data_IF_265680942282
#
_entry.id   IF_265680942282
#
_cell.length_a   1.000
_cell.length_b   1.000
_cell.length_c   1.000
_cell.angle_alpha   90.00
_cell.angle_beta   90.00
_cell.angle_gamma   90.00
#
_symmetry.space_group_name_H-M   'P 1'
#
loop_
_entity.id
_entity.type
_entity.pdbx_description
1 polymer ?
#
# COMPACT_ATOMS: atom_id res chain seq x y z
N UNK A 1 -8.98 -0.29 -104.22
CA UNK A 1 -7.26 -1.18 -104.34
C UNK A 1 -6.87 -0.54 -102.50
N UNK A 2 -6.95 -1.60 -101.98
CA UNK A 2 -6.19 -2.19 -100.84
C UNK A 2 -6.88 -1.13 -98.73
N UNK A 3 -6.98 -2.13 -98.49
CA UNK A 3 -6.74 -3.39 -97.52
C UNK A 3 -5.83 -3.02 -96.46
N UNK A 4 -5.92 -2.91 -94.97
CA UNK A 4 -4.57 -3.32 -93.89
C UNK A 4 -5.03 -2.02 -93.03
N UNK A 5 -5.98 -2.36 -91.79
CA UNK A 5 -5.31 -2.09 -90.68
C UNK A 5 -6.45 -2.60 -89.23
N UNK A 6 -6.82 -4.06 -89.03
CA UNK A 6 -7.67 -4.28 -87.92
C UNK A 6 -6.91 -5.39 -87.10
N UNK A 7 -5.87 -5.24 -86.24
CA UNK A 7 -5.03 -6.19 -85.45
C UNK A 7 -4.39 -5.51 -84.04
N UNK A 8 -4.66 -4.26 -83.42
CA UNK A 8 -4.29 -4.53 -82.36
C UNK A 8 -5.02 -4.19 -80.74
N UNK A 9 -5.98 -4.95 -80.07
CA UNK A 9 -6.24 -4.61 -79.27
C UNK A 9 -6.72 -5.17 -77.60
N UNK A 10 -6.28 -6.32 -78.47
CA UNK A 10 -7.16 -7.74 -77.49
C UNK A 10 -5.90 -8.33 -76.28
N UNK A 11 -4.49 -7.90 -76.65
CA UNK A 11 -3.66 -8.38 -75.46
C UNK A 11 -3.52 -7.26 -74.18
N UNK A 12 -3.54 -6.29 -74.50
CA UNK A 12 -3.32 -5.49 -73.45
C UNK A 12 -4.71 -5.12 -72.49
N UNK A 13 -5.74 -5.11 -72.52
CA UNK A 13 -7.30 -5.47 -71.80
C UNK A 13 -7.44 -7.14 -71.01
N UNK A 14 -6.35 -8.00 -71.57
CA UNK A 14 -6.04 -8.89 -70.85
C UNK A 14 -5.13 -9.12 -69.30
N UNK A 15 -4.19 -8.02 -70.03
CA UNK A 15 -2.79 -7.59 -69.01
C UNK A 15 -3.46 -6.87 -67.97
N UNK A 16 -3.73 -5.45 -68.19
CA UNK A 16 -4.51 -4.97 -67.01
C UNK A 16 -5.45 -5.65 -66.15
N UNK A 17 -6.86 -6.73 -66.97
CA UNK A 17 -7.31 -7.42 -65.87
C UNK A 17 -6.96 -8.28 -64.61
N UNK A 18 -5.55 -9.16 -65.55
CA UNK A 18 -4.67 -10.22 -64.69
C UNK A 18 -4.18 -9.26 -63.30
N UNK A 19 -3.62 -7.92 -63.81
CA UNK A 19 -2.87 -7.42 -62.55
C UNK A 19 -4.20 -6.64 -62.06
N UNK A 20 -5.32 -6.57 -62.07
CA UNK A 20 -6.13 -6.28 -61.19
C UNK A 20 -6.84 -7.35 -60.02
N UNK A 21 -6.68 -8.43 -60.61
CA UNK A 21 -7.07 -9.53 -59.96
C UNK A 21 -5.80 -10.21 -58.97
N UNK A 22 -4.64 -10.15 -59.27
CA UNK A 22 -3.39 -10.17 -58.68
C UNK A 22 -3.47 -8.94 -57.33
N UNK A 23 -3.97 -7.76 -57.91
CA UNK A 23 -3.69 -6.66 -56.64
C UNK A 23 -5.27 -7.06 -55.97
N UNK A 24 -6.07 -7.45 -56.09
CA UNK A 24 -6.51 -7.86 -55.10
C UNK A 24 -6.81 -9.02 -54.18
N UNK A 25 -6.19 -9.68 -55.04
CA UNK A 25 -5.77 -11.05 -54.35
C UNK A 25 -4.52 -10.62 -53.04
N UNK A 26 -3.99 -9.91 -53.50
CA UNK A 26 -2.73 -9.29 -52.42
C UNK A 26 -2.97 -8.78 -51.42
N UNK A 27 -4.33 -7.84 -51.88
CA UNK A 27 -4.87 -7.01 -50.35
C UNK A 27 -5.88 -7.99 -49.91
N UNK A 28 -6.37 -8.63 -50.41
CA UNK A 28 -7.01 -9.78 -49.66
C UNK A 28 -6.12 -10.74 -48.75
N UNK A 29 -5.08 -10.93 -49.13
CA UNK A 29 -4.31 -11.47 -48.56
C UNK A 29 -3.68 -11.43 -47.23
N UNK A 30 -2.94 -9.97 -47.65
CA UNK A 30 -2.96 -8.74 -46.64
C UNK A 30 -4.17 -8.76 -45.53
N UNK A 31 -5.09 -8.71 -45.74
CA UNK A 31 -6.13 -8.70 -44.89
C UNK A 31 -6.60 -10.00 -43.91
N UNK A 32 -6.29 -11.23 -44.81
CA UNK A 32 -6.28 -12.69 -44.28
C UNK A 32 -5.47 -12.42 -42.76
N UNK A 33 -4.03 -12.33 -42.99
CA UNK A 33 -3.14 -11.97 -41.91
C UNK A 33 -3.18 -11.39 -41.11
N UNK A 34 -4.03 -10.62 -40.81
CA UNK A 34 -4.79 -9.63 -39.69
C UNK A 34 -5.05 -10.57 -38.74
N UNK A 35 -4.36 -11.37 -38.29
CA UNK A 35 -4.86 -13.04 -38.06
C UNK A 35 -5.22 -12.45 -36.27
N UNK A 36 -6.01 -12.47 -35.17
CA UNK A 36 -6.30 -12.66 -34.06
C UNK A 36 -5.09 -12.21 -33.16
N UNK A 37 -5.18 -10.78 -33.00
CA UNK A 37 -4.41 -10.36 -31.79
C UNK A 37 -5.12 -10.79 -30.78
N UNK A 38 -4.53 -11.64 -29.95
CA UNK A 38 -4.93 -12.32 -28.55
C UNK A 38 -5.34 -11.27 -27.37
N UNK A 39 -6.47 -10.63 -27.52
CA UNK A 39 -6.48 -9.81 -26.78
C UNK A 39 -6.94 -9.93 -25.22
N UNK A 40 -7.21 -11.58 -24.73
CA UNK A 40 -7.60 -11.90 -23.72
C UNK A 40 -6.34 -11.56 -22.43
N UNK A 41 -4.89 -12.28 -23.01
CA UNK A 41 -3.98 -12.18 -21.86
C UNK A 41 -3.56 -11.19 -22.04
N UNK A 42 -3.55 -10.41 -22.75
CA UNK A 42 -2.65 -8.73 -23.42
C UNK A 42 -3.66 -7.86 -22.25
N UNK A 43 -4.85 -8.14 -22.41
CA UNK A 43 -5.92 -6.95 -21.34
C UNK A 43 -5.76 -7.60 -20.06
N UNK A 44 -5.08 -8.44 -19.40
CA UNK A 44 -4.62 -9.00 -18.18
C UNK A 44 -3.13 -8.69 -17.62
N UNK A 45 -2.53 -8.81 -18.69
CA UNK A 45 -0.75 -7.97 -18.38
C UNK A 45 -0.93 -6.59 -17.96
N UNK A 46 -1.58 -5.88 -18.65
CA UNK A 46 -1.93 -4.29 -19.15
C UNK A 46 -2.39 -3.91 -18.00
N UNK A 47 -3.96 -4.27 -17.59
CA UNK A 47 -4.24 -3.74 -16.25
C UNK A 47 -3.72 -4.08 -15.28
N UNK A 48 -3.20 -5.46 -14.53
CA UNK A 48 -3.08 -5.79 -13.63
C UNK A 48 -2.00 -5.00 -12.76
N UNK A 49 -0.69 -4.67 -13.36
CA UNK A 49 0.08 -3.75 -12.43
C UNK A 49 -0.44 -2.53 -12.39
N UNK A 50 -1.56 -1.54 -13.45
CA UNK A 50 -2.16 -0.69 -13.17
C UNK A 50 -3.09 -0.52 -12.21
N UNK A 51 -3.96 -1.48 -12.26
CA UNK A 51 -4.90 -1.53 -11.15
C UNK A 51 -4.09 -1.55 -9.53
N UNK A 52 -3.33 -2.75 -9.55
CA UNK A 52 -2.40 -3.15 -8.27
C UNK A 52 -1.73 -1.95 -7.58
N UNK A 53 -0.88 -0.87 -8.44
CA UNK A 53 -0.42 0.54 -8.45
C UNK A 53 -1.59 1.21 -7.85
N UNK A 54 -2.80 1.83 -7.98
CA UNK A 54 -3.77 2.41 -8.05
C UNK A 54 -4.52 2.00 -6.37
N UNK A 55 -5.03 0.57 -6.63
CA UNK A 55 -5.18 0.25 -5.19
C UNK A 55 -4.28 0.08 -4.39
N UNK A 56 -2.76 0.16 -4.14
CA UNK A 56 -2.01 0.34 -3.25
C UNK A 56 -1.80 1.81 -3.15
N UNK A 57 -1.91 2.78 -4.26
CA UNK A 57 -1.70 4.25 -3.58
C UNK A 57 -2.98 4.76 -2.77
N UNK A 58 -4.04 3.90 -2.89
CA UNK A 58 -5.69 4.79 -2.89
C UNK A 58 -5.69 4.38 -1.27
N UNK A 59 -4.95 3.08 -0.65
CA UNK A 59 -4.94 2.10 0.37
C UNK A 59 -3.88 3.44 1.05
N UNK A 60 -2.70 3.65 0.68
CA UNK A 60 -1.64 4.43 1.20
C UNK A 60 -2.64 6.07 1.94
N UNK A 61 -3.55 6.54 0.32
CA UNK A 61 -4.18 8.10 0.88
C UNK A 61 -5.13 7.73 2.13
N UNK A 62 -6.04 6.83 1.69
CA UNK A 62 -6.87 6.49 2.84
C UNK A 62 -6.23 6.31 4.06
N UNK A 63 -5.52 5.93 4.51
CA UNK A 63 -4.79 5.66 5.72
C UNK A 63 -3.89 7.02 5.93
N UNK A 64 -3.58 7.25 5.62
CA UNK A 64 -3.07 8.57 5.69
C UNK A 64 -4.28 9.86 5.58
N UNK A 65 -5.42 10.21 5.24
CA UNK A 65 -6.34 10.12 5.66
C UNK A 65 -6.86 10.68 6.82
N UNK A 66 -7.11 9.07 7.52
CA UNK A 66 -7.20 8.72 8.58
C UNK A 66 -6.66 8.98 9.76
N UNK A 67 -5.46 9.23 9.87
CA UNK A 67 -4.48 9.77 10.35
C UNK A 67 -4.53 11.38 10.69
N UNK A 68 -4.33 11.69 9.41
CA UNK A 68 -5.26 13.60 9.49
C UNK A 68 -6.60 13.62 9.96
N UNK A 69 -7.44 12.85 9.89
CA UNK A 69 -9.14 12.85 10.56
C UNK A 69 -8.62 13.03 12.08
N UNK A 70 -8.34 11.61 12.69
CA UNK A 70 -7.81 11.81 14.10
C UNK A 70 -6.98 12.74 14.89
N UNK A 71 -6.27 13.79 13.85
CA UNK A 71 -5.62 14.83 13.97
C UNK A 71 -6.57 15.77 14.75
N UNK A 72 -7.58 15.77 13.80
CA UNK A 72 -8.61 16.67 13.68
C UNK A 72 -9.63 16.39 14.82
N UNK A 73 -9.91 14.99 15.21
CA UNK A 73 -10.79 14.63 16.50
C UNK A 73 -12.09 14.17 15.49
N UNK A 74 -11.65 13.72 14.11
CA UNK A 74 -12.57 13.65 12.96
C UNK A 74 -12.62 11.91 13.01
N UNK A 75 -13.85 11.66 12.53
CA UNK A 75 -14.26 10.26 12.43
C UNK A 75 -13.42 8.95 11.14
N UNK A 76 -12.34 8.54 11.99
CA UNK A 76 -11.79 7.59 10.81
C UNK A 76 -12.89 6.68 10.29
N UNK A 77 -12.85 6.21 8.83
CA UNK A 77 -13.42 5.53 7.92
C UNK A 77 -12.38 4.35 7.28
N UNK A 78 -12.87 3.60 7.01
CA UNK A 78 -11.95 2.58 6.28
C UNK A 78 -12.78 2.02 5.05
N UNK A 79 -12.67 1.89 3.35
CA UNK A 79 -13.65 1.43 2.46
C UNK A 79 -12.65 0.63 1.70
N UNK A 80 -12.91 -1.05 2.29
CA UNK A 80 -12.43 -1.74 1.05
C UNK A 80 -12.61 -2.30 -0.17
N UNK A 81 -11.87 -2.47 -1.57
CA UNK A 81 -12.43 -2.72 -2.48
C UNK A 81 -12.82 -4.12 -2.56
N UNK A 82 -13.86 -4.31 -2.75
CA UNK A 82 -14.40 -5.65 -2.76
C UNK A 82 -14.35 -6.74 -3.95
N UNK A 83 -14.33 -5.94 -4.84
CA UNK A 83 -14.04 -6.01 -6.07
C UNK A 83 -13.93 -5.14 -7.19
N UNK A 84 -13.27 -5.41 -8.37
CA UNK A 84 -13.42 -4.93 -9.46
C UNK A 84 -13.29 -5.44 -10.66
N UNK A 85 -14.44 -5.23 -11.41
CA UNK A 85 -14.90 -5.72 -12.70
C UNK A 85 -14.44 -5.15 -13.89
N UNK A 86 -13.58 -5.46 -14.93
CA UNK A 86 -13.15 -4.49 -16.25
C UNK A 86 -13.76 -4.95 -17.32
N UNK A 87 -14.85 -3.99 -17.95
CA UNK A 87 -15.77 -4.41 -19.89
C UNK A 87 -14.70 -3.39 -20.21
N UNK A 88 -14.38 -4.20 -21.07
CA UNK A 88 -13.02 -3.91 -22.34
C UNK A 88 -14.14 -3.90 -23.43
N UNK A 89 -14.12 -2.90 -24.31
CA UNK A 89 -15.30 -2.93 -25.41
C UNK A 89 -14.18 -2.32 -26.65
N UNK A 90 -13.65 -3.15 -27.96
CA UNK A 90 -13.42 -2.76 -28.82
C UNK A 90 -14.43 -2.28 -29.75
N UNK A 91 -14.30 -1.57 -30.00
CA UNK A 91 -14.99 -1.03 -31.73
C UNK A 91 -13.58 -0.86 -32.56
N UNK A 92 -14.09 -1.81 -34.23
CA UNK A 92 -13.32 -1.15 -34.91
C UNK A 92 -14.63 -0.78 -36.07
N UNK A 93 -14.01 0.94 -36.39
CA UNK A 93 -15.04 1.17 -37.03
C UNK A 93 -13.90 1.09 -38.44
N UNK A 94 -14.42 0.60 -39.82
CA UNK A 94 -14.16 0.37 -41.08
C UNK A 94 -15.25 1.25 -41.74
N UNK A 95 -14.92 2.63 -42.17
CA UNK A 95 -15.53 3.12 -42.98
C UNK A 95 -15.46 2.62 -44.77
N UNK A 96 -16.37 0.93 -45.53
CA UNK A 96 -15.89 0.92 -46.11
C UNK A 96 -16.18 1.16 -47.21
N UNK A 97 -17.43 2.35 -47.33
CA UNK A 97 -17.80 3.22 -48.19
C UNK A 97 -16.93 4.21 -48.55
N UNK A 98 -15.87 4.98 -47.72
CA UNK A 98 -15.13 5.15 -48.05
C UNK A 98 -13.97 5.06 -48.47
N UNK A 99 -13.55 4.09 -48.74
CA UNK A 99 -12.48 2.88 -49.08
C UNK A 99 -12.75 2.67 -50.61
N UNK A 100 -13.95 1.99 -50.79
CA UNK A 100 -14.48 1.83 -51.81
C UNK A 100 -14.46 3.24 -52.92
N UNK A 101 -15.10 4.20 -52.46
CA UNK A 101 -14.97 5.08 -53.32
C UNK A 101 -13.39 5.83 -53.69
N UNK A 102 -12.64 5.86 -53.26
CA UNK A 102 -11.15 6.11 -53.33
C UNK A 102 -10.49 5.28 -54.45
N UNK A 103 -10.87 4.34 -54.69
CA UNK A 103 -11.08 3.01 -55.85
C UNK A 103 -11.59 3.84 -57.13
N UNK A 104 -12.81 4.01 -56.57
CA UNK A 104 -13.13 4.63 -58.33
C UNK A 104 -12.94 6.71 -58.66
N UNK A 105 -12.64 7.26 -57.39
CA UNK A 105 -12.28 8.91 -57.57
C UNK A 105 -10.82 9.15 -57.05
N UNK A 106 -10.35 8.80 -57.81
CA UNK A 106 -8.61 9.00 -57.16
C UNK A 106 -8.28 10.44 -56.61
N UNK A 107 -9.46 11.80 -56.37
CA UNK A 107 -8.86 12.83 -56.23
C UNK A 107 -9.56 13.39 -54.69
N UNK A 108 -9.54 11.95 -54.15
CA UNK A 108 -10.07 12.63 -52.76
C UNK A 108 -9.99 11.16 -51.74
N UNK A 109 -8.94 10.81 -51.45
CA UNK A 109 -7.78 10.16 -50.40
C UNK A 109 -8.42 10.58 -48.75
N UNK A 110 -10.08 10.24 -48.53
CA UNK A 110 -9.87 10.42 -46.57
C UNK A 110 -10.19 8.94 -46.35
N UNK A 111 -9.04 7.98 -46.37
CA UNK A 111 -9.03 6.33 -45.78
C UNK A 111 -9.35 6.77 -43.81
N UNK A 112 -10.22 6.87 -43.46
CA UNK A 112 -9.93 6.86 -42.20
C UNK A 112 -10.19 5.67 -41.21
N UNK A 113 -9.44 4.78 -40.87
CA UNK A 113 -9.21 3.68 -39.83
C UNK A 113 -9.27 4.14 -38.39
N UNK A 114 -10.92 4.20 -37.97
CA UNK A 114 -10.55 4.75 -36.22
C UNK A 114 -10.89 3.32 -35.90
N UNK A 115 -9.96 2.98 -34.79
CA UNK A 115 -10.33 2.00 -33.50
C UNK A 115 -10.00 2.72 -32.65
N UNK A 116 -11.20 2.40 -31.49
CA UNK A 116 -11.39 3.11 -29.47
C UNK A 116 -11.54 1.64 -29.29
N UNK A 117 -10.56 1.83 -27.92
CA UNK A 117 -10.65 0.70 -26.82
C UNK A 117 -11.36 1.55 -25.77
N UNK A 118 -12.60 1.43 -25.70
CA UNK A 118 -13.21 1.87 -23.96
C UNK A 118 -13.18 0.73 -23.25
N UNK A 119 -12.58 1.26 -21.61
CA UNK A 119 -12.00 0.61 -20.91
C UNK A 119 -13.71 1.09 -19.63
N UNK A 120 -14.66 -0.02 -18.95
CA UNK A 120 -15.40 0.86 -18.64
C UNK A 120 -14.77 -0.03 -16.90
N UNK A 121 -14.31 0.10 -16.24
CA UNK A 121 -14.07 -0.61 -14.70
C UNK A 121 -15.50 0.15 -13.88
N UNK A 122 -15.82 -1.21 -13.01
CA UNK A 122 -16.77 -1.20 -12.08
C UNK A 122 -16.19 -1.29 -10.94
N UNK A 123 -15.82 -0.49 -10.04
CA UNK A 123 -15.70 -0.89 -8.55
C UNK A 123 -16.38 -0.94 -7.86
N UNK A 124 -16.28 -2.00 -6.36
CA UNK A 124 -17.03 -1.93 -5.54
C UNK A 124 -16.58 -1.94 -4.37
N UNK A 125 -16.90 -0.81 -3.71
CA UNK A 125 -16.28 0.00 -2.42
C UNK A 125 -17.11 -1.24 -1.11
N UNK A 126 -16.62 -1.30 0.12
CA UNK A 126 -17.02 -2.34 1.32
C UNK A 126 -16.85 -1.39 2.25
N UNK A 127 -17.83 -0.53 2.79
CA UNK A 127 -16.81 0.17 3.98
C UNK A 127 -16.38 -0.96 5.48
N UNK A 128 -15.65 -0.85 5.71
CA UNK A 128 -15.22 -1.64 6.86
C UNK A 128 -15.96 -1.24 8.29
N UNK A 129 -16.67 -1.80 8.27
CA UNK A 129 -17.90 -1.40 9.95
C UNK A 129 -18.07 -2.87 10.55
N UNK A 130 -19.13 -1.99 11.25
CA UNK A 130 -19.59 -3.79 12.14
C UNK A 130 -18.60 -4.36 13.19
N UNK A 131 -19.27 -5.02 14.13
CA UNK A 131 -18.70 -5.29 15.23
C UNK A 131 -17.04 -6.10 15.05
N UNK A 132 -17.06 -7.07 14.06
CA UNK A 132 -15.88 -7.92 14.00
C UNK A 132 -15.00 -6.35 13.49
N UNK A 133 -14.90 -5.73 12.80
CA UNK A 133 -13.98 -4.22 12.49
C UNK A 133 -13.64 -3.47 13.61
N UNK A 134 -14.29 -3.52 14.39
CA UNK A 134 -14.31 -2.45 15.58
C UNK A 134 -13.11 -3.63 16.48
N UNK A 135 -14.05 -4.78 16.70
CA UNK A 135 -13.10 -5.52 17.41
C UNK A 135 -11.45 -5.79 16.96
N UNK A 136 -11.33 -5.76 15.93
CA UNK A 136 -9.66 -5.84 14.76
C UNK A 136 -9.46 -4.50 15.16
N UNK A 137 -10.27 -3.68 15.73
CA UNK A 137 -8.70 -2.26 15.20
C UNK A 137 -8.56 -1.93 16.78
N UNK A 138 -9.58 -2.55 18.08
CA UNK A 138 -9.65 -2.01 19.36
C UNK A 138 -9.09 -3.58 20.13
N UNK A 139 -8.66 -4.41 19.24
CA UNK A 139 -8.09 -5.22 20.35
C UNK A 139 -6.56 -4.94 20.49
N UNK A 140 -5.68 -5.17 21.46
CA UNK A 140 -4.11 -4.86 21.46
C UNK A 140 -3.36 -5.94 20.12
N UNK A 141 -2.47 -5.16 19.82
CA UNK A 141 -1.35 -6.10 18.59
C UNK A 141 -0.95 -7.21 19.40
N UNK A 142 -1.29 -8.51 18.86
CA UNK A 142 -0.60 -9.60 19.48
C UNK A 142 0.51 -10.05 19.38
N UNK A 143 1.55 -10.41 20.13
CA UNK A 143 2.77 -10.82 20.53
C UNK A 143 3.14 -11.67 19.58
N UNK A 144 2.38 -12.13 18.84
CA UNK A 144 2.35 -13.61 17.16
C UNK A 144 2.66 -12.21 16.17
N UNK A 145 1.80 -11.02 16.01
CA UNK A 145 2.01 -10.50 15.30
C UNK A 145 3.59 -9.47 15.28
N UNK A 146 4.02 -9.20 16.39
CA UNK A 146 5.03 -8.21 16.83
C UNK A 146 6.54 -9.28 16.49
N UNK A 147 6.26 -10.70 16.87
CA UNK A 147 6.86 -11.64 16.68
C UNK A 147 7.70 -11.87 15.14
N UNK A 148 6.23 -11.98 14.14
CA UNK A 148 6.08 -12.22 12.80
C UNK A 148 6.84 -11.07 12.45
N UNK A 149 6.56 -9.95 13.15
CA UNK A 149 7.50 -8.59 12.18
C UNK A 149 8.70 -8.69 12.43
N UNK A 150 9.03 -8.74 14.26
CA UNK A 150 10.69 -9.15 14.09
C UNK A 150 11.37 -9.62 13.64
N UNK A 151 10.63 -10.55 12.92
CA UNK A 151 11.80 -12.55 12.56
C UNK A 151 11.89 -11.59 10.69
N UNK A 152 10.61 -10.99 10.54
CA UNK A 152 10.46 -10.67 9.09
C UNK A 152 11.99 -9.45 8.46
N UNK A 153 12.68 -8.84 9.70
CA UNK A 153 14.01 -7.99 10.07
C UNK A 153 13.54 -6.57 10.13
N UNK A 154 11.97 -6.71 10.64
CA UNK A 154 11.45 -4.92 11.20
C UNK A 154 12.67 -4.35 12.56
N UNK A 155 12.84 -3.21 12.52
CA UNK A 155 13.36 -2.41 13.72
C UNK A 155 12.46 -2.76 14.81
N UNK A 156 13.47 -3.14 15.96
CA UNK A 156 12.27 -3.70 17.17
C UNK A 156 12.50 -2.35 17.89
N UNK A 157 12.97 -1.62 18.06
CA UNK A 157 13.05 0.12 18.47
C UNK A 157 11.54 0.63 17.86
N UNK A 158 11.39 0.55 16.42
CA UNK A 158 10.53 1.39 15.74
C UNK A 158 9.35 0.21 15.73
N UNK A 159 9.10 -1.00 16.03
CA UNK A 159 8.25 -2.32 16.64
C UNK A 159 7.23 -1.82 18.25
N UNK A 160 8.50 -1.55 18.79
CA UNK A 160 8.33 -0.92 20.52
C UNK A 160 7.66 0.20 20.18
N UNK A 161 8.42 1.38 19.82
CA UNK A 161 7.69 2.77 19.63
C UNK A 161 6.63 3.14 19.45
N UNK A 162 6.57 2.12 18.48
CA UNK A 162 4.92 1.87 17.50
C UNK A 162 3.67 1.41 18.32
N UNK A 163 4.17 0.25 18.49
CA UNK A 163 2.90 -1.07 19.37
C UNK A 163 2.79 -1.12 20.79
N UNK A 164 3.82 -0.91 21.29
CA UNK A 164 3.89 -1.12 22.66
C UNK A 164 3.53 0.06 23.74
N UNK A 165 3.10 -0.34 24.56
CA UNK A 165 2.17 0.61 25.39
C UNK A 165 3.28 0.77 27.12
N UNK A 166 3.42 -0.10 27.47
CA UNK A 166 4.22 -0.37 28.34
C UNK A 166 5.26 -1.57 28.15
N UNK A 167 6.26 -1.63 29.17
CA UNK A 167 7.09 -2.91 29.62
C UNK A 167 7.58 -2.52 30.76
N UNK A 168 7.22 -3.66 31.43
CA UNK A 168 7.37 -3.98 33.04
C UNK A 168 7.33 -2.64 33.52
N UNK A 169 6.68 -2.09 33.49
CA UNK A 169 5.70 -1.06 33.83
C UNK A 169 6.28 0.76 33.10
N UNK A 170 7.46 0.38 32.80
CA UNK A 170 8.01 1.81 31.78
C UNK A 170 6.82 2.07 30.77
N UNK A 171 6.47 3.02 30.92
CA UNK A 171 5.62 3.19 29.86
C UNK A 171 6.58 4.12 28.65
N UNK A 172 5.41 3.87 27.45
CA UNK A 172 6.33 4.51 26.02
C UNK A 172 5.90 5.46 26.01
N UNK A 173 6.15 7.11 26.11
CA UNK A 173 6.10 8.25 26.27
C UNK A 173 6.34 8.75 25.22
N UNK A 174 6.06 9.56 24.50
CA UNK A 174 6.56 10.22 23.28
C UNK A 174 7.68 11.71 23.48
N UNK A 175 8.54 11.24 24.94
CA UNK A 175 9.45 12.26 25.59
C UNK A 175 10.68 11.30 24.88
N UNK A 176 11.51 12.08 24.47
CA UNK A 176 13.10 11.65 24.17
C UNK A 176 13.66 11.58 25.95
N UNK A 177 14.64 10.52 25.24
CA UNK A 177 15.38 10.05 26.28
C UNK A 177 14.79 9.30 27.84
N UNK A 178 13.54 8.80 27.59
CA UNK A 178 12.98 8.34 28.25
C UNK A 178 13.51 6.64 28.94
N UNK A 179 13.43 6.10 29.58
CA UNK A 179 13.37 4.57 29.44
C UNK A 179 13.43 3.66 29.04
N UNK A 180 11.70 4.17 28.48
CA UNK A 180 11.29 3.66 27.19
C UNK A 180 11.91 3.26 25.64
N UNK A 181 12.49 4.59 25.78
CA UNK A 181 13.21 4.78 24.13
C UNK A 181 14.51 4.26 24.46
N UNK A 182 14.86 4.87 25.42
CA UNK A 182 16.40 4.02 25.56
C UNK A 182 16.68 2.88 25.65
N UNK A 183 16.08 1.97 26.07
CA UNK A 183 15.40 0.27 26.21
C UNK A 183 15.39 0.09 24.31
N UNK A 184 14.53 0.54 23.62
CA UNK A 184 14.45 0.30 22.32
C UNK A 184 15.49 0.73 21.43
N UNK A 185 16.39 1.51 22.09
CA UNK A 185 17.49 1.90 20.81
C UNK A 185 18.71 1.02 21.15
N UNK A 186 18.86 0.72 22.77
CA UNK A 186 19.88 -0.40 22.72
C UNK A 186 19.71 -1.86 21.97
N UNK A 187 18.31 -2.42 22.64
CA UNK A 187 17.75 -3.30 21.52
C UNK A 187 17.70 -3.61 19.95
N UNK A 188 17.28 -2.37 19.74
CA UNK A 188 17.94 -2.29 17.86
C UNK A 188 19.46 -2.29 17.90
N UNK A 189 20.36 -1.60 18.43
CA UNK A 189 22.09 -1.76 18.48
C UNK A 189 22.14 -3.11 18.49
N UNK A 190 21.59 -4.14 19.70
CA UNK A 190 21.85 -5.25 19.61
C UNK A 190 21.45 -6.07 18.20
N UNK A 191 20.19 -5.92 17.90
CA UNK A 191 19.60 -6.41 17.00
C UNK A 191 20.78 -6.12 15.85
N UNK A 192 20.50 -5.36 15.36
CA UNK A 192 22.04 -4.47 14.33
C UNK A 192 23.48 -5.36 14.50
N UNK A 193 23.92 -5.53 15.48
CA UNK A 193 25.00 -6.72 15.89
C UNK A 193 25.10 -8.29 15.59
N UNK A 194 23.67 -8.42 15.16
CA UNK A 194 22.99 -9.57 15.30
C UNK A 194 23.11 -10.64 16.36
N UNK A 195 23.11 -9.88 17.67
CA UNK A 195 22.94 -10.23 19.28
C UNK A 195 21.81 -10.59 19.43
N UNK A 196 20.57 -10.64 19.00
CA UNK A 196 19.21 -10.99 19.43
C UNK A 196 18.69 -11.65 18.35
N UNK A 197 17.92 -13.05 18.92
CA UNK A 197 17.06 -13.45 17.97
C UNK A 197 15.79 -13.74 18.78
N UNK A 198 14.91 -14.00 18.06
CA UNK A 198 12.99 -13.74 18.12
C UNK A 198 12.61 -15.23 17.93
N UNK A 199 11.97 -15.51 19.23
CA UNK A 199 11.08 -17.17 18.53
C UNK A 199 9.66 -16.83 19.80
N UNK A 200 8.55 -17.54 19.11
CA UNK A 200 7.67 -17.35 19.85
C UNK A 200 7.44 -18.59 20.37
N UNK A 201 7.16 -18.94 22.03
CA UNK A 201 6.54 -19.90 23.06
C UNK A 201 5.58 -19.73 23.04
N UNK A 202 5.16 -21.34 23.31
CA UNK A 202 3.50 -21.62 24.32
C UNK A 202 3.55 -21.85 25.82
N UNK A 203 4.15 -21.30 26.53
CA UNK A 203 3.96 -21.63 28.00
C UNK A 203 2.65 -22.18 28.57
N UNK A 204 2.44 -23.33 28.48
CA UNK A 204 0.47 -23.65 28.99
C UNK A 204 -0.57 -22.84 28.35
N UNK A 205 -1.21 -21.22 29.50
CA UNK A 205 -1.77 -20.89 28.05
C UNK A 205 -1.57 -19.29 28.01
N UNK A 206 0.23 -19.21 27.74
CA UNK A 206 0.21 -17.58 27.46
C UNK A 206 1.37 -18.24 26.26
N UNK A 207 1.50 -17.31 25.33
CA UNK A 207 2.36 -16.81 24.21
C UNK A 207 3.22 -15.88 24.88
N UNK A 208 4.65 -16.37 25.08
CA UNK A 208 5.29 -15.80 24.99
C UNK A 208 6.63 -15.46 23.99
N UNK A 209 6.77 -14.27 24.07
CA UNK A 209 8.03 -13.62 22.92
C UNK A 209 8.87 -13.97 23.60
N UNK A 210 10.33 -14.73 23.23
CA UNK A 210 11.73 -14.76 23.58
C UNK A 210 12.26 -14.01 22.76
N UNK A 211 13.41 -13.22 23.74
CA UNK A 211 14.05 -12.49 22.37
C UNK A 211 15.59 -13.31 23.30
N UNK A 212 16.37 -14.04 22.57
CA UNK A 212 17.09 -14.48 22.52
C UNK A 212 18.57 -14.32 22.55
N UNK A 213 19.34 -13.68 23.43
CA UNK A 213 20.65 -13.07 23.18
C UNK A 213 21.59 -14.30 22.91
N UNK A 214 22.92 -13.56 21.57
CA UNK A 214 23.94 -14.37 21.89
C UNK A 214 24.98 -15.17 22.53
N UNK A 215 25.68 -16.06 22.39
CA UNK A 215 26.49 -16.23 23.62
C UNK A 215 27.85 -15.15 24.10
N UNK A 216 27.91 -14.36 23.41
CA UNK A 216 28.91 -13.16 23.50
C UNK A 216 28.18 -11.48 24.13
N UNK A 217 27.13 -12.22 24.22
CA UNK A 217 26.09 -10.66 24.55
C UNK A 217 26.99 -9.90 25.57
N UNK A 218 27.05 -10.72 26.76
CA UNK A 218 27.13 -10.85 28.38
C UNK A 218 28.18 -9.67 28.66
N UNK A 219 29.04 -9.26 27.61
CA UNK A 219 30.22 -8.13 27.71
C UNK A 219 29.99 -7.23 26.68
N UNK A 220 28.51 -7.01 26.10
CA UNK A 220 28.13 -5.67 25.53
C UNK A 220 27.54 -4.89 26.30
N UNK A 221 27.92 -3.56 26.47
CA UNK A 221 27.71 -2.53 27.34
C UNK A 221 25.89 -2.48 27.04
N UNK A 222 25.47 -1.67 25.74
CA UNK A 222 24.29 -2.62 25.37
C UNK A 222 23.40 -3.23 25.91
N UNK A 223 23.85 -4.79 26.11
CA UNK A 223 22.93 -5.90 27.05
C UNK A 223 23.05 -5.26 28.37
N UNK A 224 24.19 -5.21 28.83
CA UNK A 224 23.67 -5.05 30.25
C UNK A 224 22.91 -3.27 30.88
N UNK A 225 22.72 -2.20 29.81
CA UNK A 225 22.02 -1.01 30.05
C UNK A 225 20.25 -1.60 29.62
N UNK A 226 20.00 -2.11 29.02
CA UNK A 226 19.05 -2.96 28.43
C UNK A 226 18.42 -3.96 29.88
N UNK A 227 18.88 -4.91 30.68
CA UNK A 227 18.83 -5.69 31.66
C UNK A 227 19.05 -4.78 32.78
N UNK A 228 19.72 -3.67 32.99
CA UNK A 228 19.49 -2.65 33.72
C UNK A 228 17.83 -1.62 34.31
N UNK A 229 17.54 -1.22 32.98
CA UNK A 229 15.98 -0.76 32.75
C UNK A 229 15.03 -1.61 32.32
N UNK A 230 15.52 -3.23 32.27
CA UNK A 230 14.41 -4.26 32.20
C UNK A 230 14.44 -4.90 34.18
N UNK A 231 15.49 -4.44 34.97
CA UNK A 231 15.49 -5.35 36.23
C UNK A 231 15.40 -6.45 36.77
N UNK A 232 16.50 -6.99 35.53
CA UNK A 232 16.90 -8.65 35.12
C UNK A 232 18.16 -8.72 35.42
N UNK A 233 18.82 -9.98 35.22
CA UNK A 233 20.11 -10.27 35.71
C UNK A 233 20.71 -10.14 33.91
N UNK A 234 22.01 -9.71 34.01
CA UNK A 234 22.79 -9.93 32.63
C UNK A 234 23.65 -11.10 32.46
N UNK A 235 23.02 -12.27 32.34
CA UNK A 235 23.55 -13.79 32.63
C UNK A 235 23.52 -14.52 31.27
N UNK A 236 22.68 -13.35 29.85
CA UNK A 236 22.74 -13.93 28.59
C UNK A 236 21.72 -14.90 28.45
N UNK A 237 20.75 -14.95 29.57
CA UNK A 237 19.21 -16.28 29.30
C UNK A 237 18.24 -15.06 28.22
N UNK A 238 17.70 -15.67 27.68
CA UNK A 238 16.73 -15.60 26.74
C UNK A 238 15.25 -14.82 27.85
N UNK A 239 15.14 -13.35 27.13
CA UNK A 239 14.35 -12.25 27.95
C UNK A 239 13.00 -12.92 27.48
N UNK A 240 12.15 -12.89 28.38
CA UNK A 240 10.78 -13.68 27.96
C UNK A 240 9.15 -12.65 28.38
N UNK A 241 8.92 -12.40 27.36
CA UNK A 241 7.99 -11.66 27.25
C UNK A 241 6.69 -11.47 26.99
N UNK A 242 5.70 -11.90 27.96
CA UNK A 242 4.48 -12.22 27.98
C UNK A 242 3.17 -10.96 27.81
N UNK A 243 2.59 -10.98 26.89
CA UNK A 243 1.08 -9.98 27.00
C UNK A 243 0.24 -9.21 28.03
N UNK A 244 0.22 -8.60 28.70
CA UNK A 244 -0.47 -7.68 29.84
C UNK A 244 0.04 -6.89 30.58
N UNK A 245 -0.34 -6.49 31.11
CA UNK A 245 -0.35 -4.97 31.68
C UNK A 245 0.01 -5.19 33.38
N UNK A 246 1.50 -4.97 33.59
CA UNK A 246 2.45 -6.00 34.26
C UNK A 246 2.54 -5.14 35.26
N UNK A 247 1.94 -5.46 36.90
CA UNK A 247 2.29 -5.37 37.81
C UNK A 247 3.72 -5.51 38.02
N UNK A 248 5.01 -4.97 38.75
CA UNK A 248 6.17 -6.03 38.26
C UNK A 248 6.08 -6.20 39.64
N UNK A 249 5.83 -6.46 40.43
CA UNK A 249 5.10 -7.43 41.70
C UNK A 249 4.92 -9.09 41.53
N UNK A 250 4.40 -9.34 40.53
CA UNK A 250 3.63 -10.71 39.91
C UNK A 250 4.06 -11.54 39.27
N UNK A 251 5.40 -11.93 38.84
CA UNK A 251 5.55 -12.80 38.45
C UNK A 251 7.01 -12.39 38.13
N UNK A 252 8.18 -13.16 38.55
CA UNK A 252 9.54 -13.02 38.85
C UNK A 252 10.27 -13.79 37.47
N UNK A 253 9.14 -14.52 36.52
CA UNK A 253 9.49 -14.87 35.37
C UNK A 253 9.61 -14.57 34.11
N UNK A 254 8.74 -13.61 33.96
CA UNK A 254 7.91 -12.74 32.48
C UNK A 254 8.29 -11.39 32.82
N UNK A 255 8.94 -10.81 31.74
CA UNK A 255 8.80 -9.35 31.32
C UNK A 255 7.06 -9.05 31.01
N UNK A 256 6.25 -8.09 31.37
CA UNK A 256 5.24 -7.85 30.33
C UNK A 256 5.17 -7.23 29.91
N UNK A 257 4.41 -6.69 28.63
CA UNK A 257 4.47 -5.92 27.50
C UNK A 257 2.93 -5.77 27.21
N UNK A 258 2.43 -4.61 27.61
CA UNK A 258 1.27 -3.92 26.89
C UNK A 258 0.98 -3.66 26.05
N UNK A 259 0.80 -4.07 24.62
CA UNK A 259 0.55 -3.57 23.43
C UNK A 259 -0.57 -2.88 23.23
N UNK A 260 -0.37 -1.87 22.63
CA UNK A 260 -1.55 -0.56 21.95
C UNK A 260 -2.24 -1.42 20.92
N UNK A 261 -3.53 -1.06 20.64
CA UNK A 261 -4.34 -1.63 19.66
C UNK A 261 -4.33 -0.79 18.45
N UNK A 262 -4.60 -0.81 17.20
CA UNK A 262 -4.38 -0.60 16.05
C UNK A 262 -4.97 0.87 16.15
N UNK A 263 -5.90 0.86 17.00
CA UNK A 263 -6.80 2.57 16.56
C UNK A 263 -6.06 3.81 17.63
N UNK A 264 -5.53 3.22 18.36
CA UNK A 264 -4.82 3.68 19.14
C UNK A 264 -2.97 4.02 19.02
N UNK A 265 -2.54 2.88 18.05
CA UNK A 265 -1.26 3.42 17.44
C UNK A 265 -1.71 4.25 16.33
N UNK A 266 -2.73 4.48 15.06
CA UNK A 266 -2.99 5.73 14.30
C UNK A 266 -3.08 6.86 15.51
N UNK A 267 -3.40 6.99 16.24
CA UNK A 267 -4.02 7.80 17.21
C UNK A 267 -2.80 8.79 17.68
N UNK A 268 -1.81 7.69 17.93
CA UNK A 268 -0.10 8.11 18.46
C UNK A 268 0.40 8.36 17.32
N UNK A 269 0.36 8.47 15.92
CA UNK A 269 0.99 8.22 15.10
C UNK A 269 0.17 10.22 14.63
N UNK A 270 -1.03 9.82 14.89
CA UNK A 270 -1.72 11.34 14.66
C UNK A 270 -1.11 12.88 14.74
N UNK A 271 -0.41 12.10 15.98
CA UNK A 271 0.17 13.42 16.80
C UNK A 271 1.53 13.76 15.77
N UNK A 272 2.26 12.97 14.95
CA UNK A 272 3.20 13.67 13.86
C UNK A 272 2.61 14.21 12.97
N UNK A 273 1.13 14.43 12.57
CA UNK A 273 1.05 15.21 11.75
C UNK A 273 0.86 16.95 11.79
N UNK A 274 1.44 17.43 11.19
CA UNK A 274 1.21 19.10 11.22
C UNK A 274 -0.13 19.68 11.06
N UNK A 275 -0.46 21.03 11.15
CA UNK A 275 -1.12 21.35 11.87
C UNK A 275 -1.48 22.28 11.34
N UNK A 276 -2.50 23.79 10.22
CA UNK A 276 -1.84 25.05 10.23
C UNK A 276 -2.11 25.47 11.21
N UNK A 277 -1.47 26.87 11.31
CA UNK A 277 -1.72 27.89 12.55
C UNK A 277 -3.30 28.45 12.46
N UNK A 278 -3.77 28.91 11.54
CA UNK A 278 -4.54 29.21 11.41
C UNK A 278 -6.13 28.41 11.83
N UNK A 279 -5.62 26.92 12.40
CA UNK A 279 -6.93 25.76 12.31
C UNK A 279 -6.37 25.90 13.73
N UNK A 280 -5.40 25.91 14.78
CA UNK A 280 -4.80 26.02 16.19
C UNK A 280 -5.47 26.94 16.60
N UNK A 281 -5.80 28.56 15.79
CA UNK A 281 -5.89 30.04 16.22
C UNK A 281 -7.52 29.75 16.08
N UNK A 282 -8.27 28.70 15.32
CA UNK A 282 -9.43 28.76 14.90
C UNK A 282 -10.35 27.71 15.53
N UNK A 283 -9.34 27.24 17.10
CA UNK A 283 -10.07 26.31 17.89
C UNK A 283 -10.18 24.52 16.96
N UNK A 284 -10.02 24.65 15.98
CA UNK A 284 -10.53 23.51 15.37
C UNK A 284 -9.52 22.11 15.51
N UNK A 285 -8.30 22.06 15.90
CA UNK A 285 -7.43 21.45 16.41
C UNK A 285 -7.04 21.44 17.70
N UNK A 286 -6.83 20.46 18.62
CA UNK A 286 -6.00 21.36 20.22
C UNK A 286 -4.78 21.43 19.39
N UNK A 287 -3.99 22.11 20.03
CA UNK A 287 -2.42 22.55 20.10
C UNK A 287 -1.80 21.29 21.02
N UNK A 288 -0.29 21.10 20.38
CA UNK A 288 0.55 20.08 20.84
C UNK A 288 0.69 20.62 21.99
N UNK A 289 0.53 19.30 23.01
CA UNK A 289 1.34 19.59 24.26
C UNK A 289 -0.04 20.15 25.06
N UNK A 290 -1.66 20.29 24.96
CA UNK A 290 -2.21 21.05 25.85
C UNK A 290 -3.10 19.83 26.50
N UNK A 291 -3.02 18.85 26.11
CA UNK A 291 -3.99 17.81 26.94
C UNK A 291 -2.96 16.29 27.37
N UNK A 292 -2.93 16.59 28.83
CA UNK A 292 -1.66 15.31 29.51
C UNK A 292 -0.60 15.50 29.60
N UNK A 293 0.48 16.65 28.46
CA UNK A 293 1.65 17.16 28.74
C UNK A 293 2.74 16.09 27.87
N UNK A 294 2.05 15.14 27.43
CA UNK A 294 2.71 14.02 26.29
C UNK A 294 3.32 13.95 24.99
N UNK A 295 3.21 15.29 24.24
CA UNK A 295 3.53 15.74 23.55
C UNK A 295 5.11 16.05 23.26
N UNK A 296 5.82 14.90 22.64
CA UNK A 296 7.73 15.04 22.22
C UNK A 296 7.43 15.63 21.20
N UNK A 297 8.87 16.44 20.66
CA UNK A 297 9.35 16.58 19.58
C UNK A 297 9.79 15.34 18.97
N UNK A 298 10.61 14.59 19.52
CA UNK A 298 10.55 13.35 19.08
C UNK A 298 10.04 12.44 18.35
N UNK A 299 8.84 12.68 18.33
CA UNK A 299 7.92 11.78 17.16
C UNK A 299 7.76 12.17 16.03
N UNK A 300 8.28 13.19 15.65
CA UNK A 300 8.75 13.92 14.23
C UNK A 300 10.21 13.21 13.56
N UNK A 301 10.75 12.64 14.40
CA UNK A 301 11.89 11.49 14.19
C UNK A 301 11.63 10.22 13.87
N UNK A 302 10.05 9.91 14.30
CA UNK A 302 9.78 8.66 13.67
C UNK A 302 8.71 8.63 12.50
N UNK A 303 8.07 9.50 12.83
CA UNK A 303 7.05 9.77 11.94
C UNK A 303 6.23 11.59 11.79
N UNK A 304 6.70 11.78 10.70
CA UNK A 304 6.00 13.35 10.03
C UNK A 304 5.12 13.41 9.03
N UNK A 305 4.09 14.14 8.59
CA UNK A 305 3.03 14.41 7.69
C UNK A 305 3.07 16.04 8.05
N UNK A 306 4.05 16.33 6.89
CA UNK A 306 3.72 18.02 6.60
C UNK A 306 2.72 18.32 6.16
N UNK A 307 2.00 19.70 6.12
CA UNK A 307 0.89 20.41 5.78
C UNK A 307 1.28 21.68 4.80
N UNK A 308 0.91 21.96 4.06
CA UNK A 308 0.38 22.81 2.82
C UNK A 308 -0.44 23.29 2.06
N UNK A 309 -0.86 24.62 2.21
CA UNK A 309 -1.78 25.43 1.47
C UNK A 309 -1.57 25.04 -0.01
N UNK A 310 -0.29 24.81 -0.83
CA UNK A 310 0.21 24.88 -1.98
C UNK A 310 0.22 23.09 -2.09
N UNK A 311 -0.16 22.93 -3.46
CA UNK A 311 -0.08 21.33 -3.57
C UNK A 311 1.67 21.02 -3.94
N UNK A 312 1.65 20.14 -2.89
CA UNK A 312 2.96 19.70 -3.02
C UNK A 312 3.82 18.56 -4.02
N UNK A 313 4.94 19.00 -4.70
CA UNK A 313 5.67 18.72 -5.60
C UNK A 313 6.70 17.30 -5.32
N UNK A 314 7.19 17.58 -4.19
CA UNK A 314 7.62 16.14 -3.89
C UNK A 314 7.44 15.49 -2.33
N UNK A 315 6.37 14.64 -2.62
CA UNK A 315 5.81 13.37 -2.12
C UNK A 315 6.16 12.24 -1.66
N UNK A 316 5.75 10.99 -0.95
CA UNK A 316 5.75 9.28 -1.63
C UNK A 316 4.06 9.65 -1.49
N UNK A 317 3.31 9.96 -0.41
CA UNK A 317 1.59 10.19 -0.24
C UNK A 317 1.35 11.64 -0.03
N UNK A 318 -0.08 11.86 -0.87
CA UNK A 318 -0.53 13.30 -0.60
C UNK A 318 -2.20 12.63 -0.37
N UNK A 319 -2.62 13.98 0.56
CA UNK A 319 -4.19 13.69 0.81
C UNK A 319 -4.62 15.18 0.79
N UNK A 320 -5.65 15.89 0.31
CA UNK A 320 -6.02 16.82 0.41
C UNK A 320 -7.38 17.01 1.51
N UNK A 321 -7.29 17.74 2.57
CA UNK A 321 -8.46 18.09 3.69
C UNK A 321 -8.73 19.08 4.20
N UNK A 322 -9.65 19.43 4.98
CA UNK A 322 -10.28 21.08 5.33
C UNK A 322 -9.23 22.20 4.64
N UNK A 323 -9.32 22.00 2.89
CA UNK A 323 -8.59 22.75 2.15
C UNK A 323 -6.97 23.03 2.33
N UNK A 324 -6.60 22.21 2.78
CA UNK A 324 -4.98 22.13 3.16
C UNK A 324 -4.53 20.65 2.37
N UNK A 325 -3.44 20.42 1.98
CA UNK A 325 -2.33 19.27 1.87
C UNK A 325 -2.22 18.63 2.80
N UNK A 326 -1.82 17.42 2.96
CA UNK A 326 -1.27 16.41 3.73
C UNK A 326 -0.73 15.72 3.13
N UNK A 327 0.99 15.64 3.30
CA UNK A 327 1.83 14.56 2.42
C UNK A 327 2.99 14.25 3.49
N UNK A 328 3.30 13.10 3.19
CA UNK A 328 4.50 12.44 3.46
C UNK A 328 5.83 13.10 2.27
N UNK A 329 7.01 13.62 2.71
CA UNK A 329 8.36 13.90 2.18
C UNK A 329 8.47 12.92 1.70
N UNK A 330 8.89 12.69 0.41
CA UNK A 330 9.84 11.98 -0.36
C UNK A 330 11.03 11.42 0.24
N UNK A 331 11.83 12.40 0.56
CA UNK A 331 13.13 11.98 1.30
C UNK A 331 13.09 11.77 2.46
N UNK A 332 11.76 11.63 3.23
CA UNK A 332 11.69 11.37 4.68
C UNK A 332 11.91 10.09 4.58
N UNK A 333 12.67 9.19 5.02
CA UNK A 333 12.95 7.68 4.92
C UNK A 333 12.31 7.44 6.12
N UNK A 334 12.40 7.86 7.25
CA UNK A 334 12.03 7.48 8.86
C UNK A 334 10.14 7.40 8.78
N UNK A 335 9.59 8.40 8.12
CA UNK A 335 8.18 8.34 8.19
C UNK A 335 7.80 7.64 7.08
N UNK A 336 7.73 7.54 5.75
CA UNK A 336 7.93 6.30 4.97
C UNK A 336 8.05 5.04 5.58
N UNK A 337 9.03 4.57 5.90
CA UNK A 337 9.08 3.26 6.60
C UNK A 337 8.68 2.85 7.54
N UNK A 338 8.20 4.35 8.66
CA UNK A 338 6.78 4.08 9.72
C UNK A 338 5.58 3.89 9.10
N UNK A 339 5.37 4.66 7.92
CA UNK A 339 4.24 4.41 7.05
C UNK A 339 3.82 2.71 6.49
N UNK A 340 4.69 2.31 6.11
CA UNK A 340 4.75 1.56 5.65
C UNK A 340 4.78 0.11 6.86
N UNK A 341 5.16 0.09 8.15
CA UNK A 341 5.25 -0.43 9.03
C UNK A 341 3.82 -0.48 9.61
N UNK A 342 2.51 0.41 9.62
CA UNK A 342 1.62 0.80 10.17
C UNK A 342 0.49 0.37 8.95
N UNK A 343 0.83 0.32 8.16
CA UNK A 343 0.27 -0.35 6.68
C UNK A 343 0.02 -2.01 6.47
N UNK A 344 1.19 -2.39 7.29
CA UNK A 344 1.39 -4.15 7.31
C UNK A 344 0.52 -4.22 8.24
N UNK A 345 0.53 -3.49 9.50
CA UNK A 345 0.06 -3.71 10.96
C UNK A 345 -1.46 -3.88 10.40
N UNK A 346 -1.84 -3.14 9.56
CA UNK A 346 -3.56 -2.74 9.22
C UNK A 346 -3.58 -4.01 8.33
N UNK A 347 -2.84 -4.38 7.73
CA UNK A 347 -3.21 -5.78 6.75
C UNK A 347 -3.20 -6.98 7.32
N UNK A 348 -2.42 -6.86 8.13
CA UNK A 348 -1.96 -8.06 9.27
C UNK A 348 -3.35 -8.51 9.90
N UNK A 349 -3.93 -7.33 10.36
CA UNK A 349 -5.31 -7.33 11.63
C UNK A 349 -6.42 -7.43 10.66
N UNK A 350 -6.62 -6.86 9.51
CA UNK A 350 -7.54 -6.72 9.10
C UNK A 350 -7.56 -7.78 7.59
N UNK A 351 -6.88 -8.85 7.65
CA UNK A 351 -6.36 -9.90 6.47
C UNK A 351 -7.60 -11.00 7.05
N UNK A 352 -8.41 -11.09 8.19
CA UNK A 352 -9.54 -11.91 8.28
C UNK A 352 -10.67 -12.05 7.48
N UNK A 353 -10.70 -11.06 6.66
CA UNK A 353 -11.78 -10.38 5.99
C UNK A 353 -11.92 -11.61 5.09
N UNK A 354 -12.62 -12.92 5.52
CA UNK A 354 -13.93 -13.53 4.76
C UNK A 354 -13.16 -14.01 3.21
N UNK A 355 -12.78 -15.15 2.75
CA UNK A 355 -13.07 -15.77 1.88
C UNK A 355 -14.05 -15.10 0.71
N UNK A 356 -14.54 -14.11 0.50
CA UNK A 356 -15.23 -13.72 -0.63
C UNK A 356 -14.85 -14.73 -2.14
N UNK A 357 -15.57 -15.63 -2.32
CA UNK A 357 -15.71 -16.55 -3.97
C UNK A 357 -15.72 -15.31 -4.39
N UNK A 358 -14.25 -15.26 -5.41
CA UNK A 358 -14.32 -14.73 -6.45
C UNK A 358 -15.72 -15.04 -7.66
N UNK A 359 -16.49 -13.91 -7.54
CA UNK A 359 -17.87 -14.56 -8.60
C UNK A 359 -17.10 -13.90 -9.85
N UNK A 360 -16.53 -14.77 -10.88
CA UNK A 360 -16.07 -14.96 -11.66
C UNK A 360 -17.69 -15.14 -12.60
N UNK A 361 -17.89 -13.69 -13.31
CA UNK A 361 -19.61 -13.44 -14.33
C UNK A 361 -18.37 -13.35 -15.75
N UNK A 362 -18.28 -14.49 -16.15
CA UNK A 362 -18.11 -14.69 -18.04
C UNK A 362 -19.36 -14.39 -18.56
N UNK A 363 -19.75 -13.31 -19.29
CA UNK A 363 -20.78 -12.50 -19.79
C UNK A 363 -20.60 -13.01 -21.23
N UNK A 364 -21.45 -13.95 -21.40
CA UNK A 364 -21.38 -14.74 -22.73
C UNK A 364 -21.42 -13.52 -23.53
N UNK A 365 -20.26 -13.05 -25.03
CA UNK A 365 -20.67 -12.51 -26.03
C UNK A 365 -21.63 -13.26 -26.90
N UNK A 366 -22.51 -11.89 -26.94
CA UNK A 366 -23.33 -12.01 -28.15
C UNK A 366 -22.71 -11.23 -29.59
#
# INVERSE_FOLDING_TARGET
MYFWAGRVSWAGDIFLKGLFFARAWLIAALLGLGGCVDIGPRSIEMGRTDYNNAIQRTDGEQLLLNLVRQRYNDPVMFLEVASISSSKSFSKNINLSSFLSSFFAPQSFSGGLGGSITDSPLVFYSPNTGERFVHQIFTPIDLRTITLLLQSGWSIERVLLLAGETINGIRNTEAKDTPYAVLAEKLRTLQRNNKLSFALQVEGALTVLSIIPSSDVVDVSAYKEVCEILKIRADGAPIRIAQGIGDPGFSSQHIQLATRPLYSTLYFLSNGVDVPVAAIEARTVQERGTVGGLFDPSLGKLFHVRSSTIEPRNFALRVRYRNEWFYLDETDLDSRTTFTLISALFMLQSGDTSRMTPLVSLSPAR
#
